data_IF_071832016787
#
_entry.id   IF_071832016787
#
_cell.length_a   1.000
_cell.length_b   1.000
_cell.length_c   1.000
_cell.angle_alpha   90.00
_cell.angle_beta   90.00
_cell.angle_gamma   90.00
#
_symmetry.space_group_name_H-M   'P 1'
#
loop_
_entity.id
_entity.type
_entity.pdbx_description
1 polymer ?
#
# COMPACT_ATOMS: atom_id res chain seq x y z
N UNK A 1 22.55 13.34 -32.86
CA UNK A 1 21.85 13.80 -31.71
C UNK A 1 22.51 12.69 -30.99
N UNK A 2 22.94 12.83 -29.53
CA UNK A 2 23.69 11.76 -28.75
C UNK A 2 22.91 11.36 -28.13
N UNK A 3 22.89 10.08 -27.19
CA UNK A 3 21.99 9.33 -26.52
C UNK A 3 22.52 9.68 -24.72
N UNK A 4 22.92 10.64 -24.39
CA UNK A 4 23.32 10.66 -23.09
C UNK A 4 22.55 11.31 -22.58
N UNK A 5 20.95 11.95 -22.70
CA UNK A 5 19.80 12.88 -21.72
C UNK A 5 19.16 11.67 -21.48
N UNK A 6 19.18 10.54 -21.27
CA UNK A 6 17.66 10.07 -20.72
C UNK A 6 18.03 10.09 -19.02
N UNK A 7 19.24 10.33 -18.58
CA UNK A 7 19.45 10.03 -16.95
C UNK A 7 19.11 11.43 -16.28
N UNK A 8 19.01 12.63 -17.12
CA UNK A 8 19.12 13.76 -16.26
C UNK A 8 17.56 14.72 -15.94
N UNK A 9 16.86 13.53 -16.34
CA UNK A 9 15.41 14.20 -16.15
C UNK A 9 15.29 13.72 -14.78
N UNK A 10 14.69 14.63 -13.51
CA UNK A 10 14.53 13.90 -12.38
C UNK A 10 13.10 12.60 -12.37
N UNK A 11 13.37 11.41 -12.92
CA UNK A 11 12.25 10.27 -12.66
C UNK A 11 11.37 10.33 -11.45
N UNK A 12 10.71 11.28 -10.90
CA UNK A 12 10.10 11.19 -9.70
C UNK A 12 9.06 9.93 -9.86
N UNK A 13 9.74 9.26 -9.26
CA UNK A 13 9.35 7.90 -8.76
C UNK A 13 8.01 8.23 -8.08
N UNK A 14 6.76 7.84 -8.07
CA UNK A 14 5.43 8.25 -7.36
C UNK A 14 5.52 7.47 -6.12
N UNK A 15 5.32 7.94 -4.73
CA UNK A 15 5.37 7.47 -3.21
C UNK A 15 3.97 7.34 -2.72
N UNK A 16 4.12 5.93 -2.38
CA UNK A 16 2.79 6.17 -1.60
C UNK A 16 3.22 6.41 -0.22
N UNK A 17 2.27 7.47 0.37
CA UNK A 17 2.39 7.75 1.99
C UNK A 17 2.03 6.83 2.68
N UNK A 18 2.48 6.27 4.39
CA UNK A 18 2.32 5.32 5.07
C UNK A 18 1.08 6.33 5.94
N UNK A 19 1.23 7.63 5.93
CA UNK A 19 0.56 8.84 7.08
C UNK A 19 0.84 8.07 8.56
N UNK A 20 2.36 7.59 8.22
CA UNK A 20 3.07 7.88 9.44
C UNK A 20 4.62 8.97 9.57
N UNK A 21 4.28 10.23 9.66
CA UNK A 21 5.63 11.41 9.03
C UNK A 21 6.94 10.77 9.52
N UNK A 22 7.20 9.85 10.61
CA UNK A 22 8.42 9.44 10.85
C UNK A 22 8.49 8.53 9.55
N UNK A 23 7.71 7.34 9.87
CA UNK A 23 7.98 6.44 8.95
C UNK A 23 8.10 6.54 7.22
N UNK A 24 7.29 7.66 6.87
CA UNK A 24 7.78 8.15 5.93
C UNK A 24 9.29 8.94 5.16
N UNK A 25 9.04 9.26 6.33
CA UNK A 25 10.59 10.57 6.51
C UNK A 25 11.86 9.33 6.62
N UNK A 26 11.77 8.21 7.15
CA UNK A 26 12.28 7.11 7.20
C UNK A 26 12.86 6.43 5.59
N UNK A 27 11.29 6.59 4.98
CA UNK A 27 11.59 6.09 3.35
C UNK A 27 11.36 7.41 2.44
N UNK A 28 12.18 8.81 2.83
CA UNK A 28 11.96 9.35 2.03
C UNK A 28 10.98 10.18 1.37
N UNK A 29 9.70 10.06 2.01
CA UNK A 29 8.50 10.62 1.30
C UNK A 29 7.50 9.52 1.39
N UNK A 30 7.69 7.82 1.88
CA UNK A 30 6.82 7.03 1.22
C UNK A 30 7.69 5.85 0.81
N UNK A 31 6.69 4.64 0.58
CA UNK A 31 7.36 3.55 -0.28
C UNK A 31 7.05 3.77 -1.50
N UNK A 32 8.08 3.29 -2.54
CA UNK A 32 8.43 4.15 -3.99
C UNK A 32 7.80 2.86 -4.89
N UNK A 33 7.62 3.35 -5.57
CA UNK A 33 6.28 3.08 -6.95
C UNK A 33 7.49 2.08 -7.83
N UNK A 34 7.48 1.37 -8.59
CA UNK A 34 8.34 0.50 -9.69
C UNK A 34 8.80 -0.01 -9.16
N UNK A 35 9.49 -0.68 -7.59
CA UNK A 35 9.70 -1.52 -6.75
C UNK A 35 9.30 -2.15 -5.78
N UNK A 36 9.77 -3.68 -5.34
CA UNK A 36 9.46 -4.19 -4.61
C UNK A 36 9.59 -4.10 -2.80
N UNK A 37 9.12 -3.43 -1.88
CA UNK A 37 9.38 -3.02 -0.45
C UNK A 37 9.27 -4.21 -0.12
N UNK A 38 9.89 -4.73 0.63
CA UNK A 38 9.63 -6.11 1.53
C UNK A 38 9.74 -5.40 3.38
N UNK A 39 8.53 -5.71 3.74
CA UNK A 39 8.65 -5.55 5.29
C UNK A 39 9.21 -6.46 5.99
N UNK A 40 10.39 -6.18 6.63
CA UNK A 40 10.67 -7.60 7.53
C UNK A 40 10.95 -7.21 8.94
N UNK A 41 10.58 -7.90 9.85
CA UNK A 41 10.04 -7.85 11.62
C UNK A 41 9.37 -9.77 12.24
N UNK A 42 10.04 -9.53 13.50
CA UNK A 42 9.31 -10.54 14.18
C UNK A 42 8.16 -11.19 14.27
N UNK A 43 7.47 -12.19 14.36
CA UNK A 43 5.99 -12.14 14.76
C UNK A 43 5.13 -11.42 15.93
N UNK A 44 3.90 -11.21 15.57
CA UNK A 44 3.42 -10.46 16.39
C UNK A 44 3.63 -8.42 16.25
N UNK A 45 4.64 -8.33 15.80
CA UNK A 45 4.96 -6.83 15.40
C UNK A 45 4.19 -6.14 14.68
N UNK A 46 3.01 -6.34 14.28
CA UNK A 46 1.77 -5.39 13.38
C UNK A 46 1.86 -5.24 12.16
N UNK A 47 2.61 -6.19 11.51
CA UNK A 47 2.60 -6.47 10.25
C UNK A 47 1.41 -6.21 9.13
N UNK A 48 0.91 -7.25 10.14
CA UNK A 48 -0.47 -7.36 9.30
C UNK A 48 -1.27 -6.31 9.53
N UNK A 49 -1.14 -5.44 10.04
CA UNK A 49 -2.07 -4.11 10.52
C UNK A 49 -1.42 -3.11 9.16
N UNK A 50 -0.40 -3.31 9.00
CA UNK A 50 0.19 -1.79 7.66
C UNK A 50 0.07 -2.67 6.01
N UNK A 51 -0.17 -3.56 5.97
CA UNK A 51 -0.52 -4.12 4.76
C UNK A 51 -1.58 -3.97 4.45
N UNK A 52 -3.05 -4.56 5.00
CA UNK A 52 -3.99 -3.61 4.47
C UNK A 52 -4.06 -2.19 4.51
N UNK A 53 -3.84 -1.54 5.19
CA UNK A 53 -3.54 -0.16 5.42
C UNK A 53 -3.35 0.43 3.84
N UNK A 54 -2.30 -0.20 3.89
CA UNK A 54 -0.86 0.34 2.27
C UNK A 54 -2.59 -0.34 1.47
N UNK A 55 -2.70 -1.19 1.34
CA UNK A 55 -3.77 -1.22 0.04
C UNK A 55 -4.81 -0.55 -0.01
N UNK A 56 -5.72 0.09 0.80
CA UNK A 56 -6.93 0.91 0.88
C UNK A 56 -5.85 2.49 0.90
N UNK A 57 -4.95 3.20 0.64
CA UNK A 57 -4.12 3.68 0.63
C UNK A 57 -3.77 3.76 -0.74
N UNK A 58 -3.16 2.45 -1.69
CA UNK A 58 -3.06 2.92 -2.92
C UNK A 58 -4.28 2.93 -3.96
N UNK A 59 -5.20 3.27 -3.02
CA UNK A 59 -6.58 3.34 -4.32
C UNK A 59 -7.02 5.17 -3.54
N UNK A 60 -6.38 5.97 -2.56
CA UNK A 60 -6.54 6.82 -2.55
C UNK A 60 -6.11 8.38 -3.82
N UNK A 61 -6.60 9.40 -3.86
CA UNK A 61 -6.36 10.25 -4.54
C UNK A 61 -4.81 11.24 -3.87
N UNK A 62 -4.03 11.28 -5.35
CA UNK A 62 -2.36 11.59 -4.56
C UNK A 62 -3.01 12.61 -3.71
N UNK A 63 -4.10 13.41 -3.73
CA UNK A 63 -4.03 14.70 -3.01
C UNK A 63 -4.09 14.01 -1.00
N UNK A 64 -4.42 12.78 -1.30
CA UNK A 64 -4.43 12.11 -0.10
C UNK A 64 -3.09 11.26 0.30
N UNK A 65 -2.43 11.32 -0.23
CA UNK A 65 -0.86 11.02 -0.24
C UNK A 65 -1.01 8.99 -0.71
N UNK A 66 -2.03 8.61 -1.58
CA UNK A 66 -2.50 7.53 -2.59
C UNK A 66 -2.04 7.80 -3.95
N UNK A 67 -2.20 6.82 -4.69
CA UNK A 67 -1.50 6.37 -6.35
C UNK A 67 -2.87 6.32 -7.27
N UNK A 68 -4.47 6.12 -6.36
CA UNK A 68 -5.17 6.26 -7.47
C UNK A 68 -5.20 5.03 -8.20
N UNK A 69 -4.45 3.95 -7.69
CA UNK A 69 -4.04 2.89 -8.46
C UNK A 69 -5.75 1.71 -7.75
N UNK A 70 -5.39 0.42 -8.79
CA UNK A 70 -5.65 -0.62 -7.98
C UNK A 70 -4.87 -1.28 -7.22
N UNK A 71 -5.17 -1.94 -5.99
CA UNK A 71 -4.71 -2.99 -5.37
C UNK A 71 -5.25 -4.32 -4.98
N UNK A 72 -4.21 -5.17 -4.85
CA UNK A 72 -4.57 -6.95 -4.37
C UNK A 72 -4.04 -7.35 -3.02
N UNK A 73 -4.86 -7.54 -2.49
CA UNK A 73 -4.10 -8.43 -1.11
C UNK A 73 -3.90 -9.67 -0.87
N UNK A 74 -3.31 -10.36 -1.08
CA UNK A 74 -2.93 -11.81 -1.05
C UNK A 74 -2.27 -12.25 0.47
N UNK A 75 -3.01 -13.05 1.11
CA UNK A 75 -2.61 -13.30 2.39
C UNK A 75 -2.74 -15.06 2.25
N UNK A 76 -1.60 -15.82 3.14
CA UNK A 76 -1.37 -17.19 3.33
C UNK A 76 -1.98 -17.87 4.98
N UNK A 77 -1.73 -17.06 5.58
CA UNK A 77 -2.15 -17.27 7.07
C UNK A 77 -3.13 -17.23 7.98
N UNK A 78 -3.81 -16.30 7.78
CA UNK A 78 -4.78 -16.11 8.50
C UNK A 78 -6.05 -14.94 7.61
N UNK A 79 -7.34 -15.47 7.91
CA UNK A 79 -8.99 -14.79 7.14
C UNK A 79 -8.71 -12.98 7.57
N UNK A 80 -8.76 -12.65 6.61
CA UNK A 80 -8.83 -11.21 6.07
C UNK A 80 -9.81 -10.86 7.09
N UNK A 81 -9.53 -9.97 8.45
CA UNK A 81 -10.52 -9.18 9.12
C UNK A 81 -10.97 -7.98 8.74
N UNK A 82 -12.58 -8.28 7.61
CA UNK A 82 -12.76 -6.82 7.24
C UNK A 82 -13.21 -5.65 8.77
N UNK A 83 -13.21 -6.46 9.77
CA UNK A 83 -13.30 -5.37 10.94
C UNK A 83 -12.15 -4.06 11.02
N UNK A 84 -11.05 -4.93 10.69
CA UNK A 84 -9.55 -4.05 10.96
C UNK A 84 -9.71 -3.17 9.97
N UNK A 85 -10.59 -2.82 8.53
CA UNK A 85 -10.60 -2.11 8.00
C UNK A 85 -11.69 -1.13 8.25
N UNK A 86 -12.46 -1.42 9.12
CA UNK A 86 -13.63 -0.78 9.07
C UNK A 86 -13.18 0.43 10.43
N UNK A 87 -11.83 0.64 11.17
CA UNK A 87 -11.29 1.24 11.64
C UNK A 87 -11.23 2.30 11.03
N UNK A 88 -10.66 2.51 9.80
CA UNK A 88 -10.43 4.20 8.71
C UNK A 88 -11.75 4.44 8.27
N UNK A 89 -11.52 5.95 8.47
CA UNK A 89 -12.57 7.12 8.16
C UNK A 89 -13.30 6.31 6.62
N UNK A 90 -14.72 6.38 7.13
CA UNK A 90 -16.00 5.91 6.12
C UNK A 90 -15.71 6.61 4.54
N UNK A 91 -14.83 7.68 4.73
CA UNK A 91 -15.07 8.49 3.35
C UNK A 91 -13.84 7.51 2.58
N UNK A 92 -13.00 6.50 3.03
CA UNK A 92 -11.90 6.36 2.51
C UNK A 92 -12.40 4.60 2.48
N UNK A 93 -13.60 4.11 2.51
CA UNK A 93 -14.17 2.57 2.76
C UNK A 93 -15.23 2.28 1.52
N UNK A 94 -16.21 3.63 1.64
CA UNK A 94 -16.97 3.83 0.56
C UNK A 94 -16.51 3.27 -1.08
N UNK A 95 -15.72 4.11 -1.68
CA UNK A 95 -15.30 3.72 -3.06
C UNK A 95 -14.56 2.67 -3.10
N UNK A 96 -14.30 1.83 -2.08
CA UNK A 96 -12.79 0.46 -1.97
C UNK A 96 -13.57 -1.00 -2.14
N UNK A 97 -14.60 -1.02 -1.90
CA UNK A 97 -15.21 -2.72 -1.85
C UNK A 97 -15.25 -2.95 -3.32
N UNK A 98 -15.45 -2.16 -4.21
CA UNK A 98 -15.34 -2.57 -5.57
C UNK A 98 -14.11 -2.66 -6.41
N UNK A 99 -12.69 -2.00 -5.78
CA UNK A 99 -11.63 -2.02 -6.47
C UNK A 99 -10.95 -3.19 -5.37
N UNK A 100 -10.53 -3.86 -4.51
CA UNK A 100 -9.97 -5.00 -3.96
C UNK A 100 -10.68 -6.45 -3.69
N UNK A 101 -9.65 -6.82 -5.15
CA UNK A 101 -9.95 -8.37 -5.23
C UNK A 101 -8.90 -8.96 -3.80
N UNK A 102 -9.87 -9.93 -3.01
CA UNK A 102 -9.40 -10.55 -2.04
C UNK A 102 -9.74 -12.02 -2.63
N UNK A 103 -8.37 -12.61 -3.05
CA UNK A 103 -8.14 -14.12 -3.16
C UNK A 103 -7.42 -15.07 -1.95
N UNK A 104 -8.41 -15.32 -0.89
CA UNK A 104 -8.21 -16.57 -0.54
C UNK A 104 -8.58 -17.50 -0.48
N UNK A 105 -7.98 -18.90 -0.40
CA UNK A 105 -8.43 -19.93 -0.38
C UNK A 105 -8.88 -20.63 0.69
N UNK A 106 -10.26 -21.05 0.90
CA UNK A 106 -10.71 -22.01 1.92
C UNK A 106 -10.16 -23.34 2.04
N UNK A 107 -8.61 -23.01 2.95
CA UNK A 107 -8.34 -24.54 3.16
C UNK A 107 -8.12 -24.72 4.82
N UNK A 108 -9.46 -24.53 5.76
CA UNK A 108 -9.52 -25.30 6.33
C UNK A 108 -11.11 -25.58 6.83
N UNK A 109 -10.78 -26.99 6.24
CA UNK A 109 -11.93 -27.85 6.79
C UNK A 109 -11.51 -29.21 5.92
#
# INVERSE_FOLDING_TARGET
>A
MTPQNLMLLPISIPKLSIKCPILDGCLGGGIPCNSITKLVKESGSGKMQLCPQLTVRAQLPPSHGGLEGFSIYIFIEFSFSFRRLQRQPLSCIIPQLNRVGGIGRHICS
#
